data_IF_062328883592
#
_entry.id   IF_062328883592
#
_cell.length_a   1.000
_cell.length_b   1.000
_cell.length_c   1.000
_cell.angle_alpha   90.00
_cell.angle_beta   90.00
_cell.angle_gamma   90.00
#
_symmetry.space_group_name_H-M   'P 1'
#
loop_
_entity.id
_entity.type
_entity.pdbx_description
1 polymer ?
#
# COMPACT_ATOMS: atom_id res chain seq x y z
N UNK A 1 30.79 -24.17 -17.65
CA UNK A 1 30.96 -22.69 -16.58
C UNK A 1 30.35 -22.86 -15.67
N UNK A 2 29.89 -23.31 -14.25
CA UNK A 2 28.75 -22.97 -13.42
C UNK A 2 29.26 -21.36 -12.99
N UNK A 3 28.32 -20.70 -13.41
CA UNK A 3 28.54 -19.08 -12.99
C UNK A 3 27.88 -19.32 -11.45
N UNK A 4 29.29 -18.82 -10.70
CA UNK A 4 29.49 -18.89 -9.30
C UNK A 4 28.38 -17.28 -8.58
N UNK A 5 27.43 -17.41 -8.89
CA UNK A 5 26.15 -16.23 -8.78
C UNK A 5 26.70 -16.40 -7.21
N UNK A 6 27.29 -15.57 -6.37
CA UNK A 6 27.03 -15.19 -5.00
C UNK A 6 25.59 -15.21 -4.46
N UNK A 7 25.41 -15.55 -3.70
CA UNK A 7 24.31 -15.43 -3.19
C UNK A 7 23.27 -14.32 -2.79
N UNK A 8 22.55 -14.20 -3.60
CA UNK A 8 21.56 -12.74 -3.33
C UNK A 8 21.66 -12.09 -1.75
N UNK A 9 22.48 -11.36 -1.35
CA UNK A 9 21.84 -10.68 -0.22
C UNK A 9 20.75 -9.76 -0.11
N UNK A 10 19.43 -9.84 0.29
CA UNK A 10 18.78 -9.27 0.39
C UNK A 10 18.13 -8.12 2.21
N UNK A 11 17.69 -6.89 2.10
CA UNK A 11 17.35 -6.32 2.80
C UNK A 11 15.53 -5.52 2.71
N UNK A 12 15.24 -6.66 3.70
CA UNK A 12 13.67 -5.55 3.72
C UNK A 12 13.93 -4.36 4.51
N UNK A 13 13.25 -3.28 4.20
CA UNK A 13 13.34 -2.18 5.25
C UNK A 13 11.92 -1.47 4.88
N UNK A 14 11.08 -2.19 5.93
CA UNK A 14 9.55 -1.47 5.72
C UNK A 14 9.41 -0.30 6.64
N UNK A 15 9.04 0.89 6.38
CA UNK A 15 8.72 2.22 6.81
C UNK A 15 7.40 1.54 8.50
N UNK A 16 7.76 1.38 9.58
CA UNK A 16 7.03 0.62 10.26
C UNK A 16 5.62 1.68 11.00
N UNK A 17 5.91 3.48 10.45
CA UNK A 17 4.94 3.88 10.73
C UNK A 17 3.61 3.98 10.06
N UNK A 18 3.48 2.20 8.68
CA UNK A 18 2.45 2.48 8.34
C UNK A 18 2.12 0.77 8.26
N UNK A 19 0.84 -0.06 8.91
CA UNK A 19 0.54 -1.04 8.72
C UNK A 19 0.77 -1.89 7.48
N UNK A 20 -0.03 -1.14 6.45
CA UNK A 20 0.24 -1.43 5.06
C UNK A 20 1.91 -1.86 4.43
N UNK A 21 2.76 -1.22 5.31
CA UNK A 21 3.92 -1.19 4.56
C UNK A 21 4.65 -2.27 5.29
N UNK A 22 4.02 -2.29 6.61
CA UNK A 22 5.02 -3.64 7.29
C UNK A 22 4.16 -5.10 7.04
N UNK A 23 3.00 -5.11 7.07
CA UNK A 23 2.82 -6.66 6.56
C UNK A 23 3.04 -6.58 5.57
N UNK A 24 3.18 -5.97 4.14
CA UNK A 24 3.21 -6.33 2.68
C UNK A 24 4.67 -6.96 3.20
N UNK A 25 5.50 -6.55 3.98
CA UNK A 25 7.25 -6.75 4.06
C UNK A 25 7.26 -7.88 4.37
N UNK A 26 6.43 -8.36 5.36
CA UNK A 26 5.87 -9.58 5.66
C UNK A 26 5.40 -11.30 5.35
N UNK A 27 4.45 -10.67 4.05
CA UNK A 27 4.13 -11.55 2.63
C UNK A 27 5.64 -11.54 1.73
N UNK A 28 6.38 -10.47 1.78
CA UNK A 28 7.69 -10.75 0.67
C UNK A 28 8.84 -11.54 1.65
N UNK A 29 8.93 -11.53 2.85
CA UNK A 29 9.62 -12.27 4.10
C UNK A 29 9.30 -13.53 3.87
N UNK A 30 7.77 -14.43 3.96
CA UNK A 30 7.70 -15.41 4.01
C UNK A 30 8.07 -15.75 2.41
N UNK A 31 7.74 -15.36 1.60
CA UNK A 31 7.73 -15.83 0.06
C UNK A 31 9.14 -15.78 -0.23
N UNK A 32 9.80 -15.37 -0.03
CA UNK A 32 11.32 -15.46 0.08
C UNK A 32 11.92 -16.26 0.98
N UNK A 33 11.39 -16.75 2.13
CA UNK A 33 11.70 -17.75 2.95
C UNK A 33 11.22 -19.45 1.91
N UNK A 34 10.50 -18.97 1.84
CA UNK A 34 10.02 -20.57 0.88
C UNK A 34 10.57 -20.57 -0.21
N UNK A 35 11.58 -19.58 -1.32
CA UNK A 35 12.25 -19.90 -1.88
C UNK A 35 14.12 -20.08 -1.41
N UNK A 36 13.96 -20.33 -0.22
CA UNK A 36 15.12 -20.88 0.75
C UNK A 36 16.49 -19.06 0.86
N UNK A 37 15.68 -18.40 0.57
CA UNK A 37 16.16 -17.23 1.10
C UNK A 37 16.03 -16.72 2.15
N UNK A 38 16.90 -16.19 3.27
CA UNK A 38 16.58 -15.43 4.61
C UNK A 38 17.26 -14.35 4.57
N UNK A 39 15.56 -12.90 3.79
CA UNK A 39 16.11 -11.51 4.14
C UNK A 39 16.70 -11.25 5.09
N UNK A 40 17.98 -10.27 5.36
CA UNK A 40 17.46 -9.67 6.60
C UNK A 40 16.42 -8.39 6.53
N UNK A 41 16.08 -7.86 7.96
CA UNK A 41 15.10 -6.89 7.97
C UNK A 41 15.66 -5.53 8.84
N UNK A 42 15.53 -4.46 8.24
CA UNK A 42 16.25 -3.23 8.86
C UNK A 42 14.50 -2.51 8.71
N UNK A 43 14.48 -1.46 10.13
CA UNK A 43 13.36 -0.52 10.12
C UNK A 43 13.67 0.87 11.18
N UNK A 44 13.89 1.64 11.32
CA UNK A 44 13.67 3.00 12.01
C UNK A 44 13.19 2.79 13.51
N UNK A 45 12.38 1.37 13.87
CA UNK A 45 11.29 1.11 14.19
C UNK A 45 9.73 1.88 13.76
N UNK A 46 8.89 2.09 14.76
CA UNK A 46 7.83 2.60 14.82
C UNK A 46 6.48 2.27 15.16
N UNK A 47 5.32 2.54 14.87
CA UNK A 47 4.22 2.35 15.84
C UNK A 47 3.37 0.87 15.20
N UNK A 48 4.19 -0.18 14.00
CA UNK A 48 3.71 -1.17 13.45
C UNK A 48 4.83 -2.35 13.97
N UNK A 49 5.79 -1.99 14.45
CA UNK A 49 6.95 -2.65 14.60
C UNK A 49 6.51 -4.08 15.09
N UNK A 50 6.08 -4.12 16.01
CA UNK A 50 4.70 -4.86 16.92
C UNK A 50 4.52 -5.94 15.76
N UNK A 51 4.08 -5.59 14.44
CA UNK A 51 3.41 -7.00 13.51
C UNK A 51 4.38 -7.72 13.10
N UNK A 52 5.93 -6.90 13.18
CA UNK A 52 6.85 -7.98 12.43
C UNK A 52 7.51 -9.28 13.53
N UNK A 53 7.05 -8.63 15.18
CA UNK A 53 8.15 -9.50 16.19
C UNK A 53 6.26 -10.52 16.44
N UNK A 54 4.61 -10.40 16.32
CA UNK A 54 3.70 -11.22 15.43
C UNK A 54 4.00 -12.08 15.04
N UNK A 55 4.71 -11.90 13.84
CA UNK A 55 5.11 -12.46 13.15
C UNK A 55 6.18 -13.76 13.04
N UNK A 56 7.04 -13.33 14.34
CA UNK A 56 7.98 -14.13 14.33
C UNK A 56 9.29 -13.70 13.90
N UNK A 57 9.91 -12.25 12.98
CA UNK A 57 10.64 -11.84 12.60
C UNK A 57 11.04 -10.73 13.41
N UNK A 58 12.75 -11.43 13.31
CA UNK A 58 13.78 -10.49 14.01
C UNK A 58 14.04 -9.24 12.97
N UNK A 59 14.13 -7.88 13.54
CA UNK A 59 14.92 -7.09 12.76
C UNK A 59 15.83 -6.36 13.52
N UNK A 60 16.40 -5.47 13.26
CA UNK A 60 17.58 -4.68 13.20
C UNK A 60 17.16 -3.27 12.99
N UNK A 61 17.66 -1.87 13.77
CA UNK A 61 17.13 -0.97 14.38
C UNK A 61 18.20 0.06 13.32
N UNK A 62 17.91 0.72 12.32
CA UNK A 62 18.69 1.55 11.81
C UNK A 62 18.33 3.13 11.81
N UNK A 63 19.65 4.14 12.20
CA UNK A 63 19.48 5.25 12.00
C UNK A 63 19.22 5.55 13.26
N UNK A 64 18.10 7.16 13.51
CA UNK A 64 17.64 7.47 14.34
C UNK A 64 16.42 6.92 14.62
N UNK A 65 15.71 6.47 15.71
CA UNK A 65 14.50 5.64 16.43
C UNK A 65 13.42 6.64 16.13
N UNK A 66 12.42 6.05 15.19
CA UNK A 66 11.04 6.74 14.70
C UNK A 66 10.16 6.05 16.30
N UNK A 67 9.71 7.13 17.14
CA UNK A 67 8.26 6.60 18.26
C UNK A 67 7.64 7.09 17.25
N UNK A 68 6.17 6.87 18.11
CA UNK A 68 4.98 7.00 17.78
C UNK A 68 5.19 8.38 17.21
N UNK A 69 4.95 9.53 18.35
CA UNK A 69 5.08 11.13 17.83
C UNK A 69 5.34 11.11 16.50
N UNK A 70 6.90 10.50 16.51
CA UNK A 70 7.65 10.82 15.25
C UNK A 70 6.79 10.07 14.05
N UNK A 71 6.41 8.92 14.20
CA UNK A 71 5.52 8.02 13.62
C UNK A 71 4.40 9.18 12.88
N UNK A 72 3.40 9.57 13.92
CA UNK A 72 2.05 10.96 13.87
C UNK A 72 2.54 11.91 13.03
N UNK A 73 4.01 12.48 13.59
CA UNK A 73 4.40 13.53 12.84
C UNK A 73 4.78 13.19 10.99
N UNK A 74 5.32 12.35 10.92
CA UNK A 74 5.47 11.65 9.49
C UNK A 74 4.58 11.28 8.50
N UNK A 75 3.37 10.77 9.49
CA UNK A 75 2.09 10.34 8.32
C UNK A 75 1.44 11.87 8.49
N UNK A 76 1.77 12.90 8.78
CA UNK A 76 0.96 14.31 8.60
C UNK A 76 1.85 14.93 7.53
N UNK A 77 3.03 14.96 7.31
CA UNK A 77 3.97 15.72 6.54
C UNK A 77 4.33 15.13 5.33
N UNK A 78 4.19 14.03 4.92
CA UNK A 78 4.81 12.70 3.68
C UNK A 78 4.26 13.13 2.93
N UNK A 79 4.61 12.76 1.46
CA UNK A 79 4.17 13.47 0.76
C UNK A 79 2.75 12.55 0.03
N UNK A 80 2.01 13.48 -0.78
CA UNK A 80 0.29 13.46 -0.81
C UNK A 80 -0.52 13.67 0.73
N UNK A 81 0.09 14.32 1.90
CA UNK A 81 -0.57 14.88 2.88
C UNK A 81 0.03 15.86 3.44
N UNK A 82 1.35 15.59 3.57
CA UNK A 82 1.97 17.49 3.85
C UNK A 82 2.27 18.47 2.44
N UNK A 83 3.19 19.52 3.61
CA UNK A 83 2.96 20.89 2.46
C UNK A 83 4.18 20.70 1.42
N UNK A 84 4.04 20.54 -0.04
CA UNK A 84 5.11 20.26 -1.33
C UNK A 84 6.29 20.46 -1.49
N UNK A 85 7.13 21.38 -0.43
CA UNK A 85 8.29 21.58 0.16
C UNK A 85 8.58 20.57 1.08
N UNK A 86 8.20 19.83 1.73
CA UNK A 86 8.65 19.06 2.61
C UNK A 86 8.11 17.72 2.37
N UNK A 87 8.94 16.92 2.89
CA UNK A 87 9.17 15.41 2.41
C UNK A 87 8.83 14.94 3.98
N UNK A 88 8.39 14.77 4.86
CA UNK A 88 8.13 14.60 6.26
C UNK A 88 9.51 14.31 6.61
N UNK A 89 10.65 15.28 5.92
CA UNK A 89 11.99 14.92 7.09
C UNK A 89 12.65 15.90 6.35
N UNK A 90 13.19 16.32 7.72
CA UNK A 90 14.14 17.25 7.62
C UNK A 90 15.17 17.24 6.75
N UNK A 91 16.48 17.94 6.18
CA UNK A 91 17.80 18.02 5.63
C UNK A 91 18.70 17.01 6.57
N UNK A 92 18.89 17.07 7.81
CA UNK A 92 19.10 16.12 8.96
C UNK A 92 19.30 14.73 9.27
N UNK A 93 17.94 14.52 8.83
CA UNK A 93 17.05 13.48 9.28
C UNK A 93 17.46 12.57 8.17
N UNK A 94 17.14 13.42 6.72
CA UNK A 94 17.55 12.11 5.30
C UNK A 94 18.90 12.20 5.50
N UNK A 95 19.60 12.92 6.05
CA UNK A 95 21.04 12.33 5.66
C UNK A 95 21.77 11.52 7.00
N UNK A 96 21.11 11.99 8.20
CA UNK A 96 21.28 10.87 8.95
C UNK A 96 20.62 9.34 8.64
N UNK A 97 19.63 9.11 8.39
CA UNK A 97 18.78 8.14 8.05
C UNK A 97 20.14 7.18 6.36
N UNK A 98 20.13 7.91 5.47
CA UNK A 98 20.78 7.88 4.30
C UNK A 98 22.21 7.22 4.81
N UNK A 99 23.22 7.95 5.44
CA UNK A 99 24.07 7.63 5.64
C UNK A 99 24.11 5.80 6.36
N UNK A 100 23.08 6.11 7.47
CA UNK A 100 23.15 5.13 8.24
C UNK A 100 22.61 3.37 7.69
N UNK A 101 21.96 3.76 6.32
CA UNK A 101 21.19 2.54 6.25
C UNK A 101 22.44 2.33 4.96
N UNK A 102 23.33 3.26 4.04
CA UNK A 102 24.18 3.21 3.44
C UNK A 102 25.42 2.24 3.87
N UNK A 103 25.56 2.28 5.29
CA UNK A 103 26.59 1.88 6.18
C UNK A 103 25.98 0.65 6.57
N UNK A 104 24.55 0.49 6.75
CA UNK A 104 24.13 -1.09 7.17
C UNK A 104 24.04 -1.99 5.96
N UNK A 105 23.94 -1.40 4.26
CA UNK A 105 23.87 -2.37 3.29
C UNK A 105 25.32 -2.68 4.15
N UNK A 106 26.38 -2.20 3.77
CA UNK A 106 27.53 -2.11 3.43
C UNK A 106 28.13 -3.63 4.28
N UNK A 107 28.09 -3.09 5.60
CA UNK A 107 28.47 -3.87 6.61
C UNK A 107 27.88 -5.31 6.45
N UNK A 108 26.71 -5.77 6.05
CA UNK A 108 26.15 -7.08 5.72
C UNK A 108 26.21 -7.53 4.29
N UNK A 109 27.07 -6.92 3.61
CA UNK A 109 27.41 -7.23 1.77
C UNK A 109 25.57 -7.54 1.23
N UNK A 110 25.05 -6.13 1.61
CA UNK A 110 23.54 -6.26 1.42
C UNK A 110 23.97 -5.99 -0.08
N UNK A 111 22.98 -6.56 -1.07
CA UNK A 111 23.07 -5.98 -3.11
C UNK A 111 22.06 -5.49 -3.15
N UNK A 112 20.67 -5.49 -2.39
CA UNK A 112 19.43 -5.39 -3.06
C UNK A 112 18.44 -5.09 -1.80
N UNK A 113 18.10 -4.05 -1.91
CA UNK A 113 17.23 -3.25 -0.74
C UNK A 113 15.93 -2.77 -1.27
N UNK A 114 14.81 -3.90 -0.57
CA UNK A 114 13.45 -3.71 -0.81
C UNK A 114 12.56 -3.08 -0.10
N UNK A 115 11.67 -2.10 -0.24
CA UNK A 115 11.03 -1.29 0.65
C UNK A 115 9.57 -0.84 0.13
N UNK A 116 8.96 -0.51 1.38
CA UNK A 116 7.85 -0.32 0.86
C UNK A 116 7.45 1.52 1.02
N UNK A 117 7.80 2.49 1.97
CA UNK A 117 7.91 3.69 1.93
C UNK A 117 8.93 4.28 3.02
N UNK A 118 10.32 3.63 3.01
CA UNK A 118 10.71 4.36 2.86
C UNK A 118 11.89 4.93 2.20
N UNK A 119 11.66 6.55 2.17
CA UNK A 119 11.65 6.89 1.11
C UNK A 119 13.57 7.38 1.22
N UNK A 120 13.81 7.32 1.99
CA UNK A 120 15.65 7.26 2.32
C UNK A 120 16.12 6.68 1.94
N UNK A 121 15.63 5.83 1.63
CA UNK A 121 16.26 4.52 0.58
C UNK A 121 16.61 4.46 -0.83
N UNK A 122 15.94 5.38 -1.30
CA UNK A 122 16.19 6.59 -2.65
C UNK A 122 17.63 7.25 -2.76
N UNK A 123 18.00 7.88 -1.69
CA UNK A 123 19.23 7.90 -1.36
C UNK A 123 20.48 6.84 -0.74
N UNK A 124 20.69 6.75 0.11
CA UNK A 124 21.08 5.32 0.24
C UNK A 124 21.48 4.18 -0.15
N UNK A 125 20.39 3.90 -1.26
CA UNK A 125 20.80 2.51 -1.91
C UNK A 125 22.23 3.08 -3.31
N UNK A 126 22.09 4.33 -3.58
CA UNK A 126 22.78 5.14 -4.73
C UNK A 126 24.51 5.07 -3.69
N UNK A 127 23.85 5.58 -2.67
CA UNK A 127 25.53 5.89 -1.91
C UNK A 127 26.24 4.68 -1.52
N UNK A 128 25.34 3.37 -1.27
CA UNK A 128 26.07 1.95 -1.22
C UNK A 128 26.07 1.32 -2.57
N UNK A 129 25.47 1.28 -3.45
CA UNK A 129 25.66 1.28 -4.79
C UNK A 129 24.61 -0.17 -5.10
N UNK A 130 23.91 -0.23 -4.10
CA UNK A 130 22.55 -1.56 -4.46
C UNK A 130 21.93 -1.06 -4.94
N UNK A 131 20.74 -2.12 -5.07
CA UNK A 131 19.27 -2.37 -6.59
C UNK A 131 18.10 -2.13 -5.17
N UNK A 132 17.63 -1.00 -5.47
CA UNK A 132 16.33 -0.63 -4.99
C UNK A 132 14.98 -1.13 -5.29
N UNK A 133 14.58 -1.51 -5.25
CA UNK A 133 13.33 -2.12 -5.28
C UNK A 133 11.73 -1.81 -4.08
N UNK A 134 11.25 -1.14 -5.00
CA UNK A 134 9.75 -0.79 -4.35
C UNK A 134 8.45 -1.56 -4.62
N UNK A 135 7.79 -1.82 -3.74
CA UNK A 135 6.41 -2.25 -3.62
C UNK A 135 5.43 -1.49 -3.27
N UNK A 136 5.51 -0.11 -3.13
CA UNK A 136 4.19 0.88 -2.38
C UNK A 136 3.22 1.45 -3.90
N UNK A 137 4.21 1.33 -4.80
CA UNK A 137 3.11 1.98 -6.11
C UNK A 137 1.81 1.77 -6.37
N UNK A 138 1.48 0.11 -5.94
CA UNK A 138 0.76 -0.82 -6.55
C UNK A 138 -0.02 -0.39 -8.15
N UNK A 139 -1.31 0.37 -8.48
CA UNK A 139 -1.63 0.44 -9.56
C UNK A 139 -1.12 1.84 -9.82
N UNK A 140 -0.95 2.66 -9.06
CA UNK A 140 -0.49 3.99 -9.29
C UNK A 140 1.36 4.20 -9.43
N UNK A 141 1.26 3.53 -10.91
CA UNK A 141 2.46 3.00 -11.89
C UNK A 141 1.82 3.99 -13.15
N UNK A 142 3.29 4.42 -13.55
CA UNK A 142 3.22 5.12 -15.02
C UNK A 142 2.27 4.66 -16.12
N UNK A 143 2.65 2.81 -16.44
CA UNK A 143 1.74 2.49 -17.97
C UNK A 143 0.32 2.94 -17.19
N UNK A 144 -0.13 2.58 -16.39
CA UNK A 144 -1.49 2.59 -15.78
C UNK A 144 -2.45 4.11 -16.28
N UNK A 145 -1.42 5.30 -15.56
CA UNK A 145 -1.77 6.29 -15.34
C UNK A 145 -1.73 6.99 -16.65
N UNK A 146 -0.95 6.70 -17.51
CA UNK A 146 -0.86 7.51 -18.71
C UNK A 146 -1.78 6.58 -19.80
N UNK A 147 -2.66 5.64 -19.44
CA UNK A 147 -3.51 5.00 -20.24
C UNK A 147 -4.76 5.86 -20.32
N UNK A 148 -5.17 5.22 -21.63
CA UNK A 148 -6.69 6.07 -21.71
C UNK A 148 -7.97 4.69 -22.12
N UNK A 149 -9.39 5.13 -21.21
CA UNK A 149 -9.59 6.02 -20.66
C UNK A 149 -9.54 6.67 -19.06
N UNK A 150 -8.45 6.72 -18.33
CA UNK A 150 -8.76 7.23 -17.20
C UNK A 150 -9.44 8.84 -17.12
N UNK A 151 -9.92 8.37 -15.45
CA UNK A 151 -10.66 9.89 -15.12
C UNK A 151 -9.58 11.24 -15.44
N UNK A 152 -10.22 12.22 -15.81
CA UNK A 152 -8.97 13.47 -16.41
C UNK A 152 -8.53 13.92 -15.00
N UNK A 153 -8.62 14.00 -14.02
CA UNK A 153 -8.35 14.27 -12.45
C UNK A 153 -7.11 13.25 -12.23
N UNK A 154 -7.59 11.69 -12.53
CA UNK A 154 -5.82 11.33 -12.01
C UNK A 154 -4.87 11.43 -13.02
N UNK A 155 -5.16 11.92 -14.71
CA UNK A 155 -4.36 11.83 -15.46
C UNK A 155 -3.44 13.67 -15.13
N UNK A 156 -4.57 14.30 -14.99
CA UNK A 156 -3.74 15.24 -14.67
C UNK A 156 -2.83 15.47 -13.77
N UNK A 157 -3.16 15.01 -12.33
CA UNK A 157 -2.00 14.76 -11.29
C UNK A 157 -1.14 13.90 -11.63
N UNK A 158 -1.22 12.69 -11.70
CA UNK A 158 -0.49 11.92 -12.78
C UNK A 158 0.43 12.93 -13.57
N UNK A 159 0.34 13.65 -14.39
CA UNK A 159 1.14 14.30 -15.51
C UNK A 159 2.08 15.58 -14.68
N UNK A 160 1.50 15.84 -14.23
CA UNK A 160 2.12 16.90 -12.96
C UNK A 160 3.01 16.40 -12.01
N UNK A 161 3.24 15.09 -11.28
CA UNK A 161 3.87 14.50 -10.99
C UNK A 161 4.81 13.94 -11.22
N UNK A 162 5.17 13.45 -13.17
CA UNK A 162 6.03 13.34 -13.93
C UNK A 162 7.34 14.73 -14.08
N UNK A 163 6.65 15.85 -13.73
CA UNK A 163 7.34 17.31 -14.60
C UNK A 163 7.57 17.64 -13.14
N UNK A 164 7.28 17.68 -12.11
CA UNK A 164 7.51 18.82 -10.53
C UNK A 164 8.15 17.68 -9.98
N UNK A 165 9.41 18.56 -8.71
CA UNK A 165 10.11 18.24 -7.90
C UNK A 165 9.37 18.44 -6.62
N UNK A 166 8.00 18.37 -6.56
CA UNK A 166 7.37 18.59 -4.78
C UNK A 166 8.21 17.40 -4.26
N UNK A 167 8.36 17.88 -3.01
CA UNK A 167 8.80 16.56 -1.61
C UNK A 167 9.92 16.25 -2.24
N UNK A 168 10.45 16.40 -3.09
CA UNK A 168 12.70 16.49 -3.63
C UNK A 168 13.11 16.92 -3.44
N UNK A 169 12.92 18.32 -2.89
CA UNK A 169 14.17 19.83 -2.60
C UNK A 169 15.51 19.15 -1.30
N UNK A 170 14.63 18.67 0.00
CA UNK A 170 15.49 17.91 0.59
C UNK A 170 16.38 16.68 0.14
N UNK A 171 15.47 16.27 0.12
CA UNK A 171 16.58 15.17 -1.33
C UNK A 171 17.80 14.92 -2.08
N UNK A 172 17.44 16.19 -2.83
CA UNK A 172 18.02 16.97 -4.05
C UNK A 172 19.24 17.48 -2.96
N UNK A 173 19.34 18.38 -2.13
CA UNK A 173 20.25 19.14 -1.06
C UNK A 173 21.29 17.81 -0.46
N UNK A 174 20.42 16.71 0.36
CA UNK A 174 21.35 15.94 0.95
C UNK A 174 21.77 15.02 -0.36
N UNK A 175 21.58 14.90 -1.49
CA UNK A 175 22.24 14.13 -2.59
C UNK A 175 23.25 14.71 -2.58
N UNK A 176 23.81 15.98 -2.66
CA UNK A 176 24.14 16.72 -3.42
C UNK A 176 25.62 16.74 -2.49
N UNK A 177 25.17 17.03 -1.17
CA UNK A 177 26.33 16.61 0.30
C UNK A 177 26.84 15.32 0.16
N UNK A 178 26.04 14.50 -0.50
CA UNK A 178 26.64 12.84 -0.36
C UNK A 178 27.40 12.71 -1.59
N UNK A 179 27.14 13.69 -2.18
CA UNK A 179 27.86 13.43 -4.19
C UNK A 179 26.76 12.08 -4.74
N UNK A 180 25.75 12.11 -4.83
CA UNK A 180 24.52 10.78 -5.22
C UNK A 180 23.54 11.60 -6.71
N UNK A 181 23.05 10.85 -7.27
CA UNK A 181 22.14 11.32 -8.21
C UNK A 181 20.85 11.84 -7.54
N UNK A 182 20.33 13.03 -7.76
CA UNK A 182 19.10 13.57 -7.15
C UNK A 182 17.98 13.11 -7.96
N UNK A 183 16.91 13.54 -7.42
CA UNK A 183 15.69 13.09 -8.01
C UNK A 183 14.91 14.00 -9.14
N UNK A 184 14.61 13.16 -10.38
CA UNK A 184 14.20 14.56 -11.43
C UNK A 184 12.67 14.98 -11.15
N UNK A 185 12.34 13.80 -10.62
CA UNK A 185 10.90 14.25 -9.90
C UNK A 185 10.31 13.68 -9.13
N UNK A 186 8.91 14.50 -9.03
CA UNK A 186 7.86 13.17 -7.25
C UNK A 186 7.97 11.87 -7.96
N UNK A 187 7.24 11.29 -9.08
CA UNK A 187 7.56 10.35 -9.50
C UNK A 187 8.85 9.28 -9.49
N UNK A 188 9.96 10.04 -9.74
CA UNK A 188 11.23 9.37 -9.57
C UNK A 188 11.56 8.99 -7.86
N UNK A 189 11.01 9.96 -7.31
CA UNK A 189 10.54 9.67 -5.92
C UNK A 189 10.07 8.06 -4.95
N UNK A 190 9.01 7.58 -6.23
CA UNK A 190 8.54 6.87 -5.68
C UNK A 190 8.92 5.50 -6.43
N UNK A 191 9.57 5.69 -7.34
CA UNK A 191 9.75 4.41 -7.49
C UNK A 191 11.56 4.16 -8.05
N UNK A 192 11.71 2.34 -7.63
CA UNK A 192 12.81 2.27 -7.39
C UNK A 192 13.67 1.60 -8.82
N UNK A 193 15.02 0.97 -9.09
CA UNK A 193 15.37 0.50 -10.08
C UNK A 193 14.25 -0.50 -10.51
N UNK A 194 13.67 -1.21 -9.53
CA UNK A 194 12.65 -2.35 -9.95
C UNK A 194 11.58 -1.90 -9.01
N UNK A 195 10.56 -1.86 -9.55
CA UNK A 195 8.84 -1.15 -8.79
C UNK A 195 8.25 -2.56 -9.43
N UNK A 196 7.68 -2.66 -8.48
CA UNK A 196 6.53 -4.22 -7.96
C UNK A 196 5.13 -3.39 -8.65
N UNK A 197 4.96 -3.60 -9.68
CA UNK A 197 2.81 -3.76 -9.61
C UNK A 197 2.32 -4.91 -8.55
N UNK A 198 1.84 -4.59 -7.65
CA UNK A 198 1.07 -5.35 -6.54
C UNK A 198 -0.23 -5.39 -7.22
N UNK A 199 -0.55 -5.67 -8.30
CA UNK A 199 -2.27 -5.94 -8.72
C UNK A 199 -1.70 -6.79 -10.08
N UNK A 200 -3.13 -7.52 -10.12
CA UNK A 200 -3.36 -8.43 -11.32
C UNK A 200 -3.85 -7.28 -12.66
N UNK A 201 -2.95 -7.47 -13.99
CA UNK A 201 -3.17 -6.91 -15.00
C UNK A 201 -4.94 -7.15 -15.79
N UNK A 202 -5.75 -7.44 -15.38
CA UNK A 202 -7.27 -7.78 -15.68
C UNK A 202 -7.87 -6.87 -15.08
N UNK A 203 -7.09 -6.59 -13.43
CA UNK A 203 -7.76 -5.74 -12.70
C UNK A 203 -6.89 -3.98 -13.27
N UNK A 204 -6.08 -4.03 -13.32
CA UNK A 204 -5.59 -2.88 -14.38
C UNK A 204 -6.16 -2.39 -15.26
N UNK A 205 -6.93 -3.16 -16.36
CA UNK A 205 -7.08 -3.40 -17.79
C UNK A 205 -6.07 -3.14 -18.68
N UNK A 206 -4.56 -3.41 -18.13
CA UNK A 206 -3.38 -3.27 -19.53
C UNK A 206 -2.90 -4.65 -19.24
N UNK A 207 -2.61 -5.48 -20.12
CA UNK A 207 -1.91 -6.78 -20.07
C UNK A 207 -0.27 -6.94 -19.36
N UNK A 208 0.10 -7.66 -19.03
CA UNK A 208 1.38 -7.55 -18.25
C UNK A 208 2.51 -7.19 -19.35
N UNK A 209 2.74 -7.29 -20.36
CA UNK A 209 3.57 -7.46 -20.97
C UNK A 209 3.70 -6.08 -21.50
N UNK A 210 2.79 -4.84 -21.53
CA UNK A 210 2.92 -3.25 -21.69
C UNK A 210 3.26 -2.68 -20.77
N UNK A 211 2.84 -3.32 -18.78
CA UNK A 211 3.46 -2.99 -17.92
C UNK A 211 4.91 -2.66 -17.86
N UNK A 212 5.45 -3.82 -18.24
CA UNK A 212 6.76 -4.32 -18.36
C UNK A 212 7.60 -3.67 -19.90
N UNK A 213 7.04 -3.81 -20.46
CA UNK A 213 7.88 -2.86 -21.66
C UNK A 213 7.86 -1.25 -21.21
N UNK A 214 6.94 -1.06 -20.38
CA UNK A 214 6.93 0.54 -20.23
C UNK A 214 8.83 0.89 -19.86
N UNK A 215 8.92 2.20 -20.54
CA UNK A 215 10.19 2.58 -20.29
C UNK A 215 10.39 3.98 -20.07
N UNK A 216 11.05 4.35 -19.23
CA UNK A 216 11.13 5.99 -18.33
C UNK A 216 11.11 6.50 -19.56
N UNK A 217 10.59 7.85 -19.69
CA UNK A 217 10.49 8.80 -19.87
C UNK A 217 11.23 9.99 -19.41
N UNK A 218 11.19 11.62 -19.97
CA UNK A 218 11.65 12.48 -19.19
C UNK A 218 10.97 12.91 -17.66
N UNK A 219 11.59 13.05 -16.26
CA UNK A 219 11.15 12.55 -15.17
C UNK A 219 11.16 11.69 -14.38
N UNK A 220 11.95 10.17 -15.26
CA UNK A 220 11.88 9.24 -14.23
C UNK A 220 13.47 9.20 -13.91
N UNK A 221 13.79 8.27 -13.43
CA UNK A 221 14.84 7.37 -13.68
C UNK A 221 15.16 6.46 -15.08
N UNK A 222 16.69 6.50 -15.80
CA UNK A 222 16.47 5.39 -16.91
C UNK A 222 16.20 4.01 -16.56
N UNK A 223 17.25 4.01 -15.24
CA UNK A 223 17.17 1.83 -14.69
C UNK A 223 16.16 1.61 -14.26
N UNK A 224 14.87 2.49 -13.99
CA UNK A 224 13.45 2.06 -13.57
C UNK A 224 12.56 1.14 -14.35
N UNK A 225 12.69 -0.27 -14.08
CA UNK A 225 11.79 -1.01 -14.54
C UNK A 225 10.68 -1.53 -13.41
N UNK A 226 9.25 -2.28 -13.86
CA UNK A 226 8.48 -2.52 -13.88
C UNK A 226 7.91 -3.66 -13.71
N UNK A 227 7.66 -4.22 -12.84
CA UNK A 227 7.32 -5.95 -13.05
C UNK A 227 5.92 -6.28 -12.10
N UNK A 228 5.17 -6.77 -12.81
CA UNK A 228 3.72 -7.05 -12.12
C UNK A 228 3.89 -8.38 -11.65
N UNK A 229 3.42 -8.20 -10.36
CA UNK A 229 2.98 -9.33 -9.58
C UNK A 229 2.21 -9.96 -8.68
N UNK A 230 1.25 -9.44 -8.93
CA UNK A 230 -0.29 -9.39 -8.50
C UNK A 230 -0.09 -8.98 -6.78
N UNK A 231 -1.87 -9.05 -6.79
CA UNK A 231 -2.03 -8.58 -5.16
C UNK A 231 -0.91 -9.17 -4.25
N UNK A 232 -1.36 -8.32 -3.28
CA UNK A 232 -0.14 -8.28 -1.91
C UNK A 232 -1.15 -7.21 -1.28
N UNK A 233 -1.60 -8.29 -0.01
CA UNK A 233 -2.18 -7.51 1.09
C UNK A 233 -2.42 -8.02 2.48
N UNK A 234 -2.28 -7.90 3.17
CA UNK A 234 -1.86 -8.12 4.99
C UNK A 234 -3.15 -9.42 5.20
N UNK A 235 -2.31 -10.59 5.47
CA UNK A 235 -2.82 -11.33 6.39
C UNK A 235 -1.74 -11.12 8.04
N UNK A 236 -2.55 -10.42 8.87
CA UNK A 236 -1.94 -9.82 10.07
C UNK A 236 -2.71 -11.24 11.11
N UNK A 237 -1.27 -11.38 11.70
CA UNK A 237 -1.03 -12.86 12.52
C UNK A 237 -1.88 -12.46 13.79
N UNK A 238 -2.92 -11.91 13.76
CA UNK A 238 -3.83 -11.70 15.08
C UNK A 238 -5.24 -12.36 14.90
N UNK A 239 -5.92 -12.85 15.84
CA UNK A 239 -6.95 -13.73 15.89
C UNK A 239 -8.26 -12.92 16.03
N UNK A 240 -9.17 -13.16 15.45
CA UNK A 240 -11.05 -12.13 15.40
C UNK A 240 -10.92 -12.64 16.72
N UNK A 241 -11.51 -11.07 17.26
CA UNK A 241 -11.96 -10.50 18.97
C UNK A 241 -13.66 -11.18 18.72
N UNK A 242 -13.92 -12.24 20.19
CA UNK A 242 -14.70 -13.23 20.32
C UNK A 242 -16.08 -12.20 19.84
N UNK A 243 -16.25 -10.86 20.49
CA UNK A 243 -17.54 -10.16 20.17
C UNK A 243 -17.45 -9.82 18.84
N UNK A 244 -16.52 -9.73 17.98
CA UNK A 244 -16.57 -9.36 16.42
C UNK A 244 -16.85 -10.70 15.38
N UNK A 245 -16.49 -12.20 16.29
CA UNK A 245 -16.75 -13.19 15.88
C UNK A 245 -18.44 -13.70 15.88
N UNK A 246 -19.40 -13.62 17.78
CA UNK A 246 -20.43 -13.10 17.51
C UNK A 246 -21.72 -12.09 16.78
N UNK A 247 -20.69 -11.07 16.54
CA UNK A 247 -21.62 -10.40 15.84
C UNK A 247 -21.15 -10.53 14.39
N UNK A 248 -20.55 -11.04 13.88
CA UNK A 248 -20.72 -11.75 12.49
C UNK A 248 -21.74 -12.97 12.37
N UNK A 249 -21.31 -13.78 13.21
CA UNK A 249 -22.38 -15.24 13.47
C UNK A 249 -24.21 -14.81 13.03
N UNK A 250 -24.54 -13.82 13.66
CA UNK A 250 -25.86 -13.73 13.16
C UNK A 250 -26.37 -12.94 12.28
N UNK A 251 -27.45 -13.63 11.94
CA UNK A 251 -28.44 -13.23 10.50
C UNK A 251 -28.33 -12.07 9.71
N UNK A 252 -28.51 -11.70 8.67
CA UNK A 252 -28.78 -10.77 8.08
C UNK A 252 -27.52 -10.09 6.94
N UNK A 253 -27.33 -9.03 6.71
CA UNK A 253 -26.41 -8.72 5.65
C UNK A 253 -25.47 -7.42 6.74
N UNK A 254 -24.60 -7.61 6.08
CA UNK A 254 -23.24 -7.05 7.25
C UNK A 254 -22.50 -5.76 6.45
N UNK A 255 -22.14 -4.79 6.82
CA UNK A 255 -21.06 -3.78 6.13
C UNK A 255 -19.64 -3.30 7.16
N UNK A 256 -19.23 -3.93 6.27
CA UNK A 256 -17.52 -3.64 6.83
C UNK A 256 -17.28 -2.26 6.33
N UNK A 257 -17.15 -1.23 7.39
CA UNK A 257 -16.47 0.24 7.47
C UNK A 257 -15.04 0.34 7.81
N UNK A 258 -14.12 0.27 7.26
CA UNK A 258 -12.57 0.57 7.09
C UNK A 258 -11.87 1.43 6.92
N UNK A 259 -12.60 2.70 6.84
CA UNK A 259 -11.37 3.91 6.04
C UNK A 259 -10.60 4.25 7.51
N UNK A 260 -9.92 3.45 7.31
CA UNK A 260 -8.66 3.53 8.48
C UNK A 260 -7.07 4.41 7.85
N UNK A 261 -7.81 5.77 7.81
CA UNK A 261 -6.45 6.74 7.88
C UNK A 261 -7.78 8.31 7.30
N UNK A 262 -8.71 7.87 8.12
CA UNK A 262 -9.74 9.40 7.79
C UNK A 262 -9.93 10.41 9.21
N UNK A 263 -10.71 11.34 9.25
CA UNK A 263 -11.11 11.66 10.50
C UNK A 263 -12.17 11.09 11.48
N UNK A 264 -12.65 11.03 12.22
CA UNK A 264 -13.53 10.49 13.55
C UNK A 264 -14.94 10.90 12.37
N UNK A 265 -14.91 12.19 12.01
CA UNK A 265 -16.14 12.62 11.40
C UNK A 265 -16.58 12.03 10.37
N UNK A 266 -15.22 11.73 9.32
CA UNK A 266 -15.82 10.66 8.18
C UNK A 266 -16.58 9.67 8.46
N UNK A 267 -15.94 8.98 9.52
CA UNK A 267 -16.49 7.75 9.96
C UNK A 267 -17.97 7.84 10.37
N UNK A 268 -18.11 8.74 11.42
CA UNK A 268 -19.40 9.26 11.86
C UNK A 268 -20.67 9.21 10.84
N UNK A 269 -20.16 10.08 10.05
CA UNK A 269 -21.18 10.80 8.70
C UNK A 269 -21.55 9.37 7.79
N UNK A 270 -20.33 8.52 7.66
CA UNK A 270 -20.51 7.13 7.05
C UNK A 270 -21.22 6.42 7.49
N UNK A 271 -20.99 6.30 9.02
CA UNK A 271 -22.24 5.10 9.93
C UNK A 271 -23.12 5.31 9.69
N UNK A 272 -23.53 6.79 10.30
CA UNK A 272 -24.87 7.46 10.04
C UNK A 272 -25.72 7.03 8.49
N UNK A 273 -25.19 7.78 7.39
CA UNK A 273 -25.86 7.18 6.36
C UNK A 273 -26.05 5.68 5.98
N UNK A 274 -25.09 4.81 6.80
CA UNK A 274 -25.49 3.28 6.31
C UNK A 274 -26.54 2.74 7.10
N UNK A 275 -26.87 3.53 8.44
CA UNK A 275 -28.14 3.32 9.51
C UNK A 275 -29.54 2.56 8.67
N UNK A 276 -29.82 3.68 7.80
CA UNK A 276 -31.21 3.29 7.63
C UNK A 276 -31.52 2.10 6.22
N UNK A 277 -30.15 1.20 5.87
CA UNK A 277 -30.37 0.40 5.35
C UNK A 277 -30.49 -0.99 6.11
N UNK A 278 -30.66 -0.49 7.75
CA UNK A 278 -30.67 -1.78 8.55
C UNK A 278 -29.87 -3.06 8.22
N UNK A 279 -28.58 -3.24 7.72
CA UNK A 279 -27.50 -3.65 7.83
C UNK A 279 -26.89 -3.80 9.28
N UNK A 280 -26.54 -4.51 9.57
CA UNK A 280 -25.41 -4.64 10.65
C UNK A 280 -24.12 -4.15 10.56
N UNK A 281 -23.20 -2.95 11.06
CA UNK A 281 -22.18 -2.11 10.41
C UNK A 281 -21.08 -2.32 11.49
N UNK A 282 -19.72 -3.56 11.19
CA UNK A 282 -18.85 -3.31 11.90
C UNK A 282 -17.62 -2.29 11.75
N UNK A 283 -17.14 -1.78 11.92
CA UNK A 283 -16.29 -0.61 12.01
C UNK A 283 -15.09 -1.06 12.86
N UNK A 284 -13.75 -0.89 11.46
CA UNK A 284 -12.37 -0.71 12.29
C UNK A 284 -12.16 0.63 12.85
N UNK A 285 -11.98 0.71 14.12
CA UNK A 285 -11.69 2.25 14.50
C UNK A 285 -10.51 2.56 14.56
N UNK A 286 -9.93 1.36 14.44
CA UNK A 286 -7.90 1.60 15.32
C UNK A 286 -7.08 2.70 15.90
N UNK A 287 -7.34 3.82 15.53
CA UNK A 287 -6.91 5.12 16.74
C UNK A 287 -7.88 5.88 17.15
N UNK A 288 -9.11 5.81 16.81
CA UNK A 288 -9.84 6.40 17.08
C UNK A 288 -10.73 6.12 17.66
N UNK A 289 -11.47 7.25 18.73
CA UNK A 289 -12.33 7.02 19.52
C UNK A 289 -13.72 7.04 19.03
N UNK A 290 -14.30 6.27 19.23
CA UNK A 290 -15.57 6.05 18.03
C UNK A 290 -16.78 5.06 19.16
N UNK A 291 -16.46 5.20 20.06
CA UNK A 291 -17.75 4.14 20.90
C UNK A 291 -18.85 4.91 21.10
N UNK A 292 -19.12 5.77 20.85
CA UNK A 292 -20.64 6.07 20.70
C UNK A 292 -21.55 6.20 19.64
N UNK A 293 -20.71 5.14 18.67
CA UNK A 293 -21.61 4.52 17.57
C UNK A 293 -21.32 3.33 17.77
N UNK A 294 -21.64 2.82 19.30
CA UNK A 294 -22.24 1.27 18.83
C UNK A 294 -23.31 1.05 19.43
N UNK A 295 -24.07 0.06 19.04
CA UNK A 295 -25.51 -0.57 19.77
C UNK A 295 -25.91 -1.45 18.95
N UNK A 296 -26.97 -1.92 18.79
CA UNK A 296 -27.22 -3.61 18.92
C UNK A 296 -26.93 -3.88 17.27
N UNK A 297 -27.03 -2.85 16.34
CA UNK A 297 -26.33 -3.42 14.93
C UNK A 297 -25.10 -2.41 14.79
N UNK A 298 -24.42 -1.59 15.80
CA UNK A 298 -23.19 -1.36 15.13
C UNK A 298 -22.07 -1.59 16.41
N UNK A 299 -21.25 -2.13 15.72
CA UNK A 299 -19.63 -3.00 16.12
C UNK A 299 -18.66 -2.24 15.97
N UNK A 300 -17.69 -1.53 17.21
CA UNK A 300 -16.85 -0.71 17.06
C UNK A 300 -15.37 -1.30 17.60
N UNK A 301 -15.08 -1.56 16.66
CA UNK A 301 -13.48 -2.65 17.37
C UNK A 301 -12.11 -2.19 16.74
N UNK A 302 -11.00 -2.26 17.65
CA UNK A 302 -10.18 -1.83 17.43
C UNK A 302 -9.47 -2.14 16.09
N UNK A 303 -7.86 -2.53 15.97
CA UNK A 303 -7.24 -3.46 14.92
C UNK A 303 -7.79 -4.60 14.39
N UNK A 304 -8.58 -4.78 13.06
CA UNK A 304 -9.22 -6.27 12.84
C UNK A 304 -8.00 -6.79 11.77
N UNK A 305 -8.28 -8.35 11.83
CA UNK A 305 -7.68 -9.01 10.80
C UNK A 305 -8.24 -8.91 9.60
N UNK A 306 -8.42 -7.92 8.69
CA UNK A 306 -9.34 -7.57 7.86
C UNK A 306 -9.43 -8.59 6.65
N UNK A 307 -8.57 -9.37 6.76
CA UNK A 307 -8.45 -10.97 5.61
C UNK A 307 -9.24 -12.10 6.32
N UNK A 308 -9.14 -12.19 7.55
CA UNK A 308 -10.45 -12.80 7.99
C UNK A 308 -11.90 -12.16 8.55
N UNK A 309 -12.04 -11.01 8.29
CA UNK A 309 -13.28 -9.91 8.55
C UNK A 309 -13.98 -10.26 6.98
N UNK A 310 -13.31 -10.15 5.82
CA UNK A 310 -13.94 -10.14 4.61
C UNK A 310 -14.59 -10.61 4.10
N UNK A 311 -14.29 -12.12 4.35
CA UNK A 311 -15.09 -13.27 3.73
C UNK A 311 -16.69 -13.43 4.15
N UNK A 312 -16.94 -12.71 5.71
CA UNK A 312 -17.89 -13.06 6.19
C UNK A 312 -19.13 -11.36 6.53
N UNK A 313 -18.46 -10.72 5.44
CA UNK A 313 -19.28 -9.57 5.42
C UNK A 313 -20.01 -9.46 3.52
N UNK A 314 -21.04 -8.51 3.61
CA UNK A 314 -22.00 -8.37 2.52
C UNK A 314 -21.42 -7.18 1.77
N UNK A 315 -20.58 -5.65 2.50
CA UNK A 315 -20.15 -5.28 1.58
C UNK A 315 -18.64 -4.16 2.58
N UNK A 316 -17.66 -4.10 1.98
CA UNK A 316 -16.43 -3.40 2.06
C UNK A 316 -17.01 -1.48 2.10
N UNK A 317 -16.71 -0.53 2.73
CA UNK A 317 -16.63 0.96 2.73
C UNK A 317 -15.10 0.81 3.26
N UNK A 318 -14.37 1.67 2.52
CA UNK A 318 -13.33 1.66 2.83
C UNK A 318 -12.86 3.43 2.29
N UNK A 319 -11.57 3.56 2.87
CA UNK A 319 -10.80 4.64 1.85
C UNK A 319 -10.06 4.69 0.37
N UNK A 320 -10.42 3.23 -0.34
CA UNK A 320 -9.78 2.64 -1.18
C UNK A 320 -8.09 2.42 -1.27
N UNK A 321 -7.38 3.03 -0.23
CA UNK A 321 -6.33 1.76 0.28
C UNK A 321 -5.71 0.56 -0.47
N UNK A 322 -5.31 0.26 -1.64
CA UNK A 322 -4.70 -0.89 -1.99
C UNK A 322 -5.20 -2.04 -1.99
N UNK A 323 -4.30 -1.85 -0.10
CA UNK A 323 -4.74 -3.22 0.64
C UNK A 323 -6.01 -3.60 0.73
N UNK A 324 -6.83 -2.89 1.65
CA UNK A 324 -8.13 -2.68 1.67
C UNK A 324 -8.81 -3.30 0.19
N UNK A 325 -8.65 -2.37 -0.97
CA UNK A 325 -9.66 -2.97 -2.07
C UNK A 325 -9.17 -4.46 -2.31
N UNK A 326 -7.87 -4.79 -2.35
CA UNK A 326 -7.39 -6.32 -2.68
C UNK A 326 -8.33 -7.22 -1.38
N UNK A 327 -8.08 -6.68 -0.41
CA UNK A 327 -8.46 -7.72 0.31
C UNK A 327 -10.47 -8.13 0.38
N UNK A 328 -10.67 -6.88 -0.16
CA UNK A 328 -11.99 -6.92 -0.46
C UNK A 328 -12.35 -7.70 -1.65
N UNK A 329 -11.95 -7.94 -2.94
CA UNK A 329 -11.64 -8.30 -4.23
C UNK A 329 -11.59 -9.96 -3.71
N UNK A 330 -9.94 -10.32 -2.95
CA UNK A 330 -9.73 -11.63 -2.74
C UNK A 330 -10.98 -12.25 -1.87
N UNK A 331 -11.69 -11.38 -1.07
CA UNK A 331 -12.96 -12.23 -0.43
C UNK A 331 -14.33 -12.66 -1.23
N UNK A 332 -14.10 -11.57 -2.41
CA UNK A 332 -15.57 -11.64 -3.78
C UNK A 332 -16.56 -10.95 -3.09
N UNK A 333 -16.04 -9.13 -1.99
CA UNK A 333 -16.91 -8.56 -1.43
C UNK A 333 -16.97 -6.94 -2.42
N UNK A 334 -18.45 -6.57 -2.96
CA UNK A 334 -18.35 -5.57 -3.46
C UNK A 334 -18.05 -4.34 -2.70
N UNK A 335 -17.04 -3.16 -3.44
CA UNK A 335 -16.41 -2.01 -2.32
C UNK A 335 -16.93 -1.14 -2.78
N UNK A 336 -17.63 -0.30 -1.48
CA UNK A 336 -17.70 1.25 -1.85
C UNK A 336 -16.56 1.89 -1.05
N UNK A 337 -16.29 3.04 -2.16
CA UNK A 337 -14.89 3.55 -1.42
C UNK A 337 -15.33 5.43 -1.18
N UNK A 338 -14.62 5.55 -0.51
CA UNK A 338 -14.48 7.45 -0.15
C UNK A 338 -12.98 7.58 0.03
N UNK A 339 -12.68 7.81 -1.37
CA UNK A 339 -10.96 8.01 -1.43
C UNK A 339 -10.77 9.63 -0.91
N UNK A 340 -9.58 9.63 -0.03
CA UNK A 340 -9.01 11.15 0.48
C UNK A 340 -8.15 11.17 -0.52
N UNK A 341 -7.40 10.17 -1.77
CA UNK A 341 -6.04 10.95 -2.17
C UNK A 341 -6.16 9.99 -3.47
N UNK A 342 -5.85 10.66 -4.78
CA UNK A 342 -5.87 10.46 -5.58
C UNK A 342 -5.57 8.66 -6.32
N UNK A 343 -4.75 8.47 -5.64
CA UNK A 343 -4.08 6.49 -5.65
C UNK A 343 -5.25 6.05 -4.84
N UNK A 344 -5.76 6.63 -3.96
CA UNK A 344 -7.12 5.34 -3.35
C UNK A 344 -7.75 5.77 -4.46
N UNK A 345 -8.51 6.85 -5.36
CA UNK A 345 -9.85 6.61 -6.41
C UNK A 345 -9.47 6.19 -7.70
N UNK A 346 -7.93 5.86 -7.85
CA UNK A 346 -7.56 5.51 -8.92
C UNK A 346 -8.29 4.02 -8.64
N UNK A 347 -7.71 2.96 -7.62
CA UNK A 347 -7.72 1.72 -6.72
C UNK A 347 -9.50 1.34 -7.12
N UNK A 348 -10.17 2.14 -6.29
CA UNK A 348 -11.76 2.24 -6.58
C UNK A 348 -12.44 2.15 -7.98
N UNK A 349 -11.86 3.05 -8.94
CA UNK A 349 -12.02 3.35 -9.93
C UNK A 349 -11.66 2.14 -11.06
N UNK A 350 -10.56 0.92 -10.70
CA UNK A 350 -10.21 0.19 -11.39
C UNK A 350 -11.28 -0.98 -10.95
N UNK A 351 -11.85 -0.90 -10.10
CA UNK A 351 -12.45 -2.18 -9.39
C UNK A 351 -14.03 -1.70 -9.70
N UNK A 352 -14.54 -0.22 -9.75
CA UNK A 352 -15.83 -0.06 -10.37
C UNK A 352 -15.60 -0.28 -11.85
N UNK A 353 -14.80 -0.25 -12.62
CA UNK A 353 -15.16 -0.51 -14.16
C UNK A 353 -14.94 -1.84 -14.22
N UNK A 354 -14.84 -3.09 -13.58
CA UNK A 354 -14.78 -4.05 -13.19
C UNK A 354 -16.64 -4.65 -13.06
N UNK A 355 -17.05 -4.13 -12.49
CA UNK A 355 -18.78 -3.62 -11.97
C UNK A 355 -18.60 -4.26 -10.63
N UNK A 356 -17.20 -3.95 -9.67
CA UNK A 356 -17.19 -4.70 -8.39
C UNK A 356 -17.66 -3.41 -7.04
N UNK A 357 -17.69 -2.33 -8.07
CA UNK A 357 -17.51 -1.35 -6.46
C UNK A 357 -18.03 -0.23 -7.09
N UNK A 358 -18.22 0.87 -6.14
CA UNK A 358 -18.27 2.12 -6.25
C UNK A 358 -17.63 3.28 -5.33
N UNK A 359 -17.58 4.59 -6.22
CA UNK A 359 -17.43 5.35 -5.12
C UNK A 359 -17.85 7.01 -4.58
N UNK A 360 -17.85 7.36 -3.60
CA UNK A 360 -18.41 8.78 -3.29
C UNK A 360 -17.45 9.43 -3.06
N UNK A 361 -17.80 11.13 -3.06
CA UNK A 361 -16.97 11.79 -2.55
C UNK A 361 -16.95 11.76 -0.69
N UNK A 362 -15.76 12.01 -0.75
CA UNK A 362 -15.79 11.90 1.26
C UNK A 362 -16.91 13.18 1.69
N UNK A 363 -17.05 14.18 0.90
CA UNK A 363 -17.79 15.32 1.60
C UNK A 363 -19.26 15.23 1.58
N UNK A 364 -19.94 14.24 0.48
CA UNK A 364 -20.87 13.33 0.28
C UNK A 364 -21.13 11.84 1.42
N UNK A 365 -20.25 11.87 2.09
CA UNK A 365 -20.67 10.76 3.19
C UNK A 365 -21.59 10.58 3.85
N UNK A 366 -22.34 11.85 4.41
CA UNK A 366 -23.30 11.67 5.01
C UNK A 366 -24.54 11.65 4.26
N UNK A 367 -24.59 11.95 3.09
CA UNK A 367 -25.37 11.64 2.41
C UNK A 367 -25.91 10.94 1.47
N UNK A 368 -27.40 11.27 0.69
CA UNK A 368 -28.60 10.20 0.04
C UNK A 368 -27.77 9.17 -1.03
N UNK A 369 -26.62 10.13 -1.25
CA UNK A 369 -25.83 9.75 -2.72
C UNK A 369 -25.26 8.06 -1.66
N UNK A 370 -24.35 8.13 -0.77
CA UNK A 370 -24.12 6.96 0.12
C UNK A 370 -24.97 6.29 0.40
N UNK A 371 -25.84 6.24 1.14
CA UNK A 371 -26.91 5.36 1.16
C UNK A 371 -27.24 4.75 0.15
N UNK A 372 -27.77 5.39 -1.00
CA UNK A 372 -28.42 4.84 -2.05
C UNK A 372 -27.25 3.63 -2.88
N UNK A 373 -25.94 4.18 -2.98
CA UNK A 373 -25.25 3.54 -3.42
C UNK A 373 -24.40 2.12 -2.91
N UNK A 374 -24.37 2.01 -1.36
CA UNK A 374 -24.42 1.39 -0.11
C UNK A 374 -26.14 -0.13 -0.38
N UNK A 375 -26.96 1.06 -0.73
CA UNK A 375 -28.41 0.12 -0.93
C UNK A 375 -28.11 -1.04 -2.68
N UNK A 376 -27.88 -0.13 -3.34
CA UNK A 376 -27.53 -0.71 -4.80
C UNK A 376 -26.38 -2.12 -4.94
N UNK A 377 -25.13 -1.68 -4.23
CA UNK A 377 -24.11 -2.70 -4.01
C UNK A 377 -24.81 -4.39 -3.09
N UNK A 378 -25.30 -3.56 -1.83
CA UNK A 378 -26.20 -4.68 -1.43
C UNK A 378 -27.47 -5.66 -1.96
N UNK A 379 -27.83 -4.81 -2.88
CA UNK A 379 -29.30 -5.22 -3.79
C UNK A 379 -29.41 -5.92 -4.83
N UNK A 380 -28.23 -5.54 -5.51
CA UNK A 380 -28.04 -6.22 -7.33
C UNK A 380 -26.38 -7.13 -6.97
N UNK A 381 -26.95 -8.13 -7.62
CA UNK A 381 -26.22 -9.29 -6.90
C UNK A 381 -25.06 -9.30 -8.08
N UNK A 382 -25.29 -8.43 -8.98
CA UNK A 382 -23.72 -8.70 -10.35
C UNK A 382 -23.11 -7.77 -9.79
N UNK A 383 -22.45 -6.98 -8.42
CA UNK A 383 -21.50 -6.84 -7.56
C UNK A 383 -21.20 -7.55 -7.40
N UNK A 384 -21.75 -8.77 -6.43
CA UNK A 384 -21.31 -9.79 -5.86
C UNK A 384 -20.39 -10.58 -7.20
N UNK A 385 -21.32 -10.87 -8.19
CA UNK A 385 -20.33 -12.05 -9.36
C UNK A 385 -19.52 -11.17 -9.87
N UNK A 386 -19.28 -9.35 -9.56
CA UNK A 386 -18.18 -9.35 -10.56
C UNK A 386 -16.93 -9.70 -9.24
N UNK A 387 -17.12 -8.89 -8.66
CA UNK A 387 -16.29 -9.29 -7.50
C UNK A 387 -15.76 -10.59 -7.50
N UNK A 388 -17.00 -11.86 -7.15
CA UNK A 388 -16.56 -13.32 -7.72
C UNK A 388 -15.66 -13.41 -8.10
N UNK A 389 -15.84 -13.01 -9.80
CA UNK A 389 -14.80 -13.25 -10.79
C UNK A 389 -13.31 -12.61 -10.79
N UNK A 390 -12.94 -11.27 -9.69
CA UNK A 390 -11.93 -10.66 -9.63
C UNK A 390 -11.02 -12.12 -8.60
N UNK A 391 -12.03 -12.25 -7.39
CA UNK A 391 -11.48 -13.39 -6.18
C UNK A 391 -10.92 -14.47 -6.82
N UNK A 392 -11.66 -15.39 -7.97
CA UNK A 392 -11.79 -16.59 -8.81
C UNK A 392 -10.06 -16.38 -9.46
N UNK A 393 -9.71 -15.18 -10.48
CA UNK A 393 -8.69 -14.57 -10.26
C UNK A 393 -7.49 -14.76 -9.78
N UNK A 394 -7.96 -13.91 -8.37
CA UNK A 394 -6.61 -13.26 -7.47
C UNK A 394 -6.21 -15.07 -6.95
N UNK A 395 -7.36 -16.25 -6.77
CA UNK A 395 -6.99 -17.16 -6.30
C UNK A 395 -5.98 -17.73 -6.64
N UNK A 396 -5.99 -17.74 -8.52
CA UNK A 396 -4.54 -18.14 -9.15
C UNK A 396 -3.20 -17.18 -9.30
N UNK A 397 -3.10 -16.78 -8.62
CA UNK A 397 -1.88 -15.67 -8.99
C UNK A 397 -1.30 -15.61 -7.11
N UNK A 398 0.20 -16.31 -7.08
CA UNK A 398 1.09 -16.06 -5.89
C UNK A 398 1.39 -14.95 -6.15
N UNK A 399 0.98 -13.43 -5.79
CA UNK A 399 1.27 -12.14 -5.46
C UNK A 399 3.04 -11.70 -4.76
N UNK A 400 2.73 -12.46 -3.38
CA UNK A 400 3.91 -12.72 -2.79
C UNK A 400 4.70 -13.34 -3.44
N UNK A 401 4.55 -15.18 -3.85
CA UNK A 401 5.76 -15.73 -4.89
C UNK A 401 6.51 -15.24 -6.08
N UNK A 402 5.02 -14.13 -6.70
CA UNK A 402 5.90 -13.41 -7.74
C UNK A 402 6.86 -12.40 -7.64
N UNK A 403 6.59 -11.91 -6.17
CA UNK A 403 7.46 -10.38 -5.80
C UNK A 403 8.67 -10.95 -5.50
N UNK A 404 8.78 -12.16 -4.89
CA UNK A 404 9.84 -12.85 -4.45
C UNK A 404 10.54 -13.16 -5.68
N UNK A 405 9.93 -13.74 -6.45
CA UNK A 405 10.83 -13.86 -7.91
C UNK A 405 11.26 -12.71 -8.57
N UNK A 406 10.55 -11.92 -8.55
CA UNK A 406 10.97 -10.70 -8.91
C UNK A 406 12.20 -9.75 -8.44
N UNK A 407 12.65 -9.81 -7.26
CA UNK A 407 13.24 -9.38 -5.92
C UNK A 407 14.23 -10.16 -6.91
N UNK A 408 14.38 -11.30 -6.81
CA UNK A 408 15.64 -12.94 -6.73
C UNK A 408 16.19 -12.46 -8.52
N UNK A 409 15.44 -12.07 -9.79
CA UNK A 409 15.46 -11.83 -10.80
C UNK A 409 16.66 -10.91 -10.96
N UNK A 410 18.02 -10.92 -11.04
CA UNK A 410 19.02 -10.13 -11.63
C UNK A 410 18.68 -9.90 -12.70
N UNK A 411 18.18 -8.59 -12.93
CA UNK A 411 18.95 -7.60 -13.97
C UNK A 411 19.85 -7.02 -13.38
N UNK A 412 21.16 -7.33 -13.33
CA UNK A 412 22.38 -6.73 -12.67
C UNK A 412 22.24 -5.08 -14.04
N UNK A 413 22.92 -4.57 -13.38
CA UNK A 413 23.92 -3.08 -14.15
C UNK A 413 23.77 -3.48 -15.55
N UNK A 414 23.45 -3.78 -16.58
CA UNK A 414 23.90 -3.83 -18.24
C UNK A 414 25.56 -3.31 -17.85
N UNK A 415 26.60 -3.82 -18.14
CA UNK A 415 27.90 -3.04 -17.77
C UNK A 415 28.17 -1.96 -18.90
#
# INVERSE_FOLDING_TARGET
MVSNILPTSICLLPHCAYLSQTSRMIEIYRALQQRGITPRVATYGGTYETALRAAGIDYDLVGPRMDDERCARFLREQPSSGPVRQSGYSDQELRAYATAEAEYFTRHGIDTVVTGFSLTATLSSRLAGVRLVTEHSASWVPPVFESRPLPPAVRFTAALLNRVRFYCGGFNRVAAELGVAGLPSTAALLLGDLTLVTEAPEVLGLPAERIEAWRPGRGYRPETRLRVTGPLFAHLPIPLPDEVERFLDRPGPVVYVAITSSSPALVRATVSALRPLGARILVAGTVHDLGDLADDRVLVAGVLPSHLVMPRVDLAVTAGGQGSVQTAMAAGVPLLGLPLQPEQRLNVTLVERRGAGRWVRPGDAGGARLTASAGELLGDDRYRQAAEVIRKLYAEIDGPGNAADAILSQQGPGR
#
